data_IF_265804536117
#
_entry.id   IF_265804536117
#
_cell.length_a   1.000
_cell.length_b   1.000
_cell.length_c   1.000
_cell.angle_alpha   90.00
_cell.angle_beta   90.00
_cell.angle_gamma   90.00
#
_symmetry.space_group_name_H-M   'P 1'
#
loop_
_entity.id
_entity.type
_entity.pdbx_description
1 polymer ?
#
# COMPACT_ATOMS: atom_id res chain seq x y z
N UNK A 1 1.30 19.33 -22.43
CA UNK A 1 2.07 18.39 -21.61
C UNK A 1 0.88 18.35 -20.46
N UNK A 2 0.92 17.11 -20.17
CA UNK A 2 0.08 16.71 -18.22
C UNK A 2 -1.55 16.75 -18.30
N UNK A 3 -2.22 16.08 -19.52
CA UNK A 3 -3.67 15.85 -19.19
C UNK A 3 -3.95 14.10 -18.53
N UNK A 4 -3.20 13.16 -19.76
CA UNK A 4 -3.25 11.88 -19.18
C UNK A 4 -2.29 11.70 -18.09
N UNK A 5 -1.59 12.22 -17.46
CA UNK A 5 -0.75 11.45 -16.20
C UNK A 5 -1.36 12.07 -14.96
N UNK A 6 -1.68 13.18 -14.95
CA UNK A 6 -2.67 13.38 -14.10
C UNK A 6 -3.65 12.52 -13.92
N UNK A 7 -4.44 12.51 -14.82
CA UNK A 7 -5.79 11.45 -15.06
C UNK A 7 -5.59 9.79 -13.99
N UNK A 8 -4.31 8.90 -14.51
CA UNK A 8 -3.90 8.06 -14.29
C UNK A 8 -3.18 8.40 -12.92
N UNK A 9 -2.25 9.05 -12.39
CA UNK A 9 -1.92 9.25 -10.68
C UNK A 9 -2.96 9.77 -9.61
N UNK A 10 -3.93 10.37 -10.37
CA UNK A 10 -5.13 10.42 -9.92
C UNK A 10 -6.16 9.09 -9.49
N UNK A 11 -6.56 8.52 -10.60
CA UNK A 11 -6.61 6.88 -10.06
C UNK A 11 -6.09 5.98 -9.75
N UNK A 12 -4.91 6.18 -9.66
CA UNK A 12 -4.61 5.18 -8.59
C UNK A 12 -4.17 5.61 -6.90
N UNK A 13 -4.15 6.58 -7.22
CA UNK A 13 -4.08 7.44 -5.35
C UNK A 13 -5.51 6.82 -4.88
N UNK A 14 -6.42 6.42 -6.10
CA UNK A 14 -7.96 6.77 -5.32
C UNK A 14 -8.41 4.65 -5.04
N UNK A 15 -8.04 4.01 -5.86
CA UNK A 15 -7.67 2.99 -5.91
C UNK A 15 -6.76 2.35 -4.92
N UNK A 16 -5.74 3.21 -4.37
CA UNK A 16 -4.30 3.01 -3.28
C UNK A 16 -5.63 3.10 -2.18
N UNK A 17 -6.34 3.94 -1.85
CA UNK A 17 -7.41 4.80 -0.33
C UNK A 17 -8.47 3.48 -0.27
N UNK A 18 -9.28 3.05 -1.42
CA UNK A 18 -9.70 2.19 -1.79
C UNK A 18 -9.44 0.94 -1.10
N UNK A 19 -8.54 0.62 -1.14
CA UNK A 19 -7.61 -0.97 -0.98
C UNK A 19 -7.10 -0.63 0.88
N UNK A 20 -6.71 0.33 0.79
CA UNK A 20 -6.40 0.62 2.17
C UNK A 20 -7.72 0.38 3.35
N UNK A 21 -9.06 0.95 3.03
CA UNK A 21 -10.15 1.21 3.77
C UNK A 21 -10.81 -0.50 3.86
N UNK A 22 -10.85 -0.68 2.70
CA UNK A 22 -10.88 -3.01 2.97
C UNK A 22 -9.94 -3.48 3.38
N UNK A 23 -8.61 -3.23 3.39
CA UNK A 23 -8.04 -3.74 3.83
C UNK A 23 -7.89 -3.53 5.57
N UNK A 24 -8.11 -2.47 5.58
CA UNK A 24 -8.30 -1.70 7.19
C UNK A 24 -9.08 -2.39 7.88
N UNK A 25 -10.36 -2.62 7.14
CA UNK A 25 -11.75 -3.27 7.74
C UNK A 25 -11.90 -4.50 8.02
N UNK A 26 -11.21 -5.30 7.19
CA UNK A 26 -10.90 -6.65 7.60
C UNK A 26 -9.86 -7.23 8.38
N UNK A 27 -8.58 -6.60 8.24
CA UNK A 27 -7.34 -6.79 9.40
C UNK A 27 -7.95 -6.32 10.99
N UNK A 28 -9.09 -5.44 10.86
CA UNK A 28 -9.50 -5.23 12.37
C UNK A 28 -10.36 -5.96 12.63
N UNK A 29 -11.17 -6.55 11.64
CA UNK A 29 -12.07 -7.46 12.57
C UNK A 29 -11.79 -9.09 12.21
N UNK A 30 -11.29 -9.10 11.34
CA UNK A 30 -10.36 -10.98 11.00
C UNK A 30 -9.30 -11.32 12.05
N UNK A 31 -8.53 -10.15 12.25
CA UNK A 31 -6.92 -10.31 12.80
C UNK A 31 -7.08 -10.36 14.25
N UNK A 32 -6.76 -11.24 15.31
CA UNK A 32 -6.50 -11.00 17.07
C UNK A 32 -5.51 -9.99 17.09
N UNK A 33 -5.99 -9.34 18.33
CA UNK A 33 -5.01 -8.12 18.80
C UNK A 33 -3.39 -9.08 19.00
N UNK A 34 -3.40 -9.99 19.95
CA UNK A 34 -2.41 -10.58 20.11
C UNK A 34 -1.37 -11.04 18.82
N UNK A 35 -2.24 -11.01 17.75
CA UNK A 35 -0.85 -10.67 16.38
C UNK A 35 -1.08 -9.93 15.30
N UNK A 36 -1.74 -8.89 15.98
CA UNK A 36 -1.70 -7.32 15.04
C UNK A 36 0.04 -6.99 14.69
N UNK A 37 0.36 -6.84 13.98
CA UNK A 37 1.43 -5.86 14.04
C UNK A 37 2.87 -6.82 15.01
N UNK A 38 2.83 -7.62 15.01
CA UNK A 38 3.75 -8.97 15.94
C UNK A 38 4.70 -8.52 15.66
N UNK A 39 5.30 -8.54 14.28
CA UNK A 39 6.68 -8.39 13.66
C UNK A 39 7.04 -7.01 13.69
N UNK A 40 6.14 -6.06 13.66
CA UNK A 40 6.76 -4.54 13.41
C UNK A 40 6.46 -3.70 14.72
N UNK A 41 5.79 -3.97 15.13
CA UNK A 41 5.75 -3.46 16.78
C UNK A 41 7.28 -2.93 17.34
N UNK A 42 8.23 -3.68 17.51
CA UNK A 42 9.31 -3.93 17.66
C UNK A 42 10.49 -3.02 17.28
N UNK A 43 10.37 -3.46 15.95
CA UNK A 43 10.99 -2.62 14.63
C UNK A 43 10.53 -1.73 14.13
N UNK A 44 9.70 -0.65 14.87
CA UNK A 44 9.03 0.07 13.88
C UNK A 44 8.94 0.00 12.38
N UNK A 45 8.44 -0.74 11.97
CA UNK A 45 8.19 -1.22 10.82
C UNK A 45 6.82 -1.12 10.25
N UNK A 46 6.36 -0.32 9.07
CA UNK A 46 5.21 -0.40 8.56
C UNK A 46 3.96 -0.97 9.18
N UNK A 47 3.07 -0.77 9.25
CA UNK A 47 1.67 -1.20 9.86
C UNK A 47 1.03 -2.72 8.67
N UNK A 48 0.66 -3.80 9.64
CA UNK A 48 0.39 -4.93 8.74
C UNK A 48 -0.47 -4.39 7.23
N UNK A 49 -1.35 -3.68 7.79
CA UNK A 49 -2.37 -3.19 6.69
C UNK A 49 -1.74 -2.18 5.75
N UNK A 50 -0.85 -1.58 5.63
CA UNK A 50 -0.08 -0.57 4.70
C UNK A 50 0.82 -1.58 4.04
N UNK A 51 1.69 -2.50 4.28
CA UNK A 51 2.46 -3.80 3.48
C UNK A 51 1.52 -4.34 2.85
N UNK A 52 0.21 -4.80 3.11
CA UNK A 52 -0.84 -5.37 2.40
C UNK A 52 -1.62 -4.62 1.64
N UNK A 53 -1.57 -3.62 1.53
CA UNK A 53 -2.43 -2.50 1.03
C UNK A 53 -1.76 -2.28 -0.40
N UNK A 54 0.30 -2.05 -0.34
CA UNK A 54 0.84 -2.16 -1.32
C UNK A 54 1.36 -3.31 -1.73
N UNK A 55 1.41 -4.41 -1.35
CA UNK A 55 0.77 -6.06 -2.29
C UNK A 55 0.17 -5.73 -3.28
N UNK A 56 -1.26 -5.65 -2.69
CA UNK A 56 -2.39 -5.53 -3.24
C UNK A 56 -3.03 -4.59 -4.49
N UNK A 57 -2.00 -3.36 -4.18
CA UNK A 57 -2.02 -2.20 -5.22
C UNK A 57 -0.98 -3.02 -6.19
N UNK A 58 0.02 -3.36 -5.66
CA UNK A 58 0.84 -3.85 -6.88
C UNK A 58 0.51 -4.44 -7.78
N UNK A 59 -0.26 -5.81 -7.19
CA UNK A 59 -1.13 -7.27 -8.29
C UNK A 59 -1.65 -6.49 -8.78
N UNK A 60 -3.14 -5.51 -8.56
CA UNK A 60 -3.64 -5.01 -9.31
C UNK A 60 -3.08 -4.00 -10.76
N UNK A 61 -2.34 -3.33 -10.35
CA UNK A 61 -1.06 -2.96 -11.24
C UNK A 61 -0.42 -3.25 -11.96
N UNK A 62 -0.30 -5.16 -12.27
CA UNK A 62 0.38 -5.72 -12.86
C UNK A 62 1.77 -6.10 -12.53
N UNK A 63 2.35 -5.58 -11.12
CA UNK A 63 3.60 -5.74 -10.66
C UNK A 63 3.75 -7.46 -10.42
N UNK A 64 4.80 -7.74 -11.11
CA UNK A 64 5.24 -9.35 -10.96
C UNK A 64 6.00 -9.91 -9.58
N UNK A 65 6.65 -9.06 -9.02
CA UNK A 65 7.86 -8.99 -8.41
C UNK A 65 7.50 -8.07 -6.77
N UNK A 66 8.53 -8.37 -5.77
CA UNK A 66 8.40 -7.88 -4.91
C UNK A 66 8.67 -6.71 -4.80
N UNK A 67 9.97 -6.59 -5.57
CA UNK A 67 10.86 -5.43 -5.57
C UNK A 67 10.46 -4.25 -6.99
N UNK A 68 9.52 -5.05 -7.81
CA UNK A 68 8.31 -4.03 -8.92
C UNK A 68 7.64 -3.04 -8.03
N UNK A 69 7.04 -4.06 -7.32
CA UNK A 69 5.92 -3.41 -6.31
C UNK A 69 6.57 -2.11 -5.47
N UNK A 70 7.53 -2.37 -5.11
CA UNK A 70 8.22 -1.53 -4.00
C UNK A 70 8.54 -0.58 -4.47
N UNK A 71 9.43 -0.53 -5.69
CA UNK A 71 9.71 0.60 -6.41
C UNK A 71 8.28 1.25 -7.21
N UNK A 72 7.75 0.78 -7.30
CA UNK A 72 6.11 1.04 -7.60
C UNK A 72 5.63 2.20 -6.62
N UNK A 73 5.33 1.95 -5.64
CA UNK A 73 4.69 2.24 -4.15
C UNK A 73 6.28 3.26 -3.75
N UNK A 74 7.14 3.65 -3.61
CA UNK A 74 8.33 4.43 -3.94
C UNK A 74 8.27 5.36 -4.80
N UNK A 75 7.93 5.64 -6.17
CA UNK A 75 7.76 6.54 -6.92
C UNK A 75 6.18 7.08 -7.24
N UNK A 76 5.62 6.20 -7.05
CA UNK A 76 4.00 6.34 -7.68
C UNK A 76 2.81 6.89 -6.09
N UNK A 77 3.42 6.20 -4.91
CA UNK A 77 2.27 6.30 -3.85
C UNK A 77 2.59 7.45 -2.47
N UNK A 78 4.45 7.44 -2.99
CA UNK A 78 5.54 8.12 -2.09
C UNK A 78 6.16 8.46 -2.75
N UNK A 79 6.14 9.46 -3.45
CA UNK A 79 7.50 10.09 -4.70
C UNK A 79 8.15 11.11 -3.99
N UNK A 80 7.59 11.59 -2.41
CA UNK A 80 8.54 12.37 -1.27
C UNK A 80 9.27 11.59 -0.93
N UNK A 81 9.46 10.51 -0.61
CA UNK A 81 10.20 9.19 -0.01
C UNK A 81 9.62 8.78 0.88
N UNK A 82 8.40 9.69 1.88
CA UNK A 82 7.86 9.68 2.99
C UNK A 82 7.11 8.32 3.25
N UNK A 83 7.96 7.03 2.62
CA UNK A 83 7.53 5.53 2.62
C UNK A 83 8.01 5.19 4.02
N UNK A 84 6.77 4.74 5.10
CA UNK A 84 7.93 4.15 6.28
C UNK A 84 8.23 3.14 6.57
#
# INVERSE_FOLDING_TARGET
>A
RSSKYTEHYTDTFITFKEIMRTVSNIYHNCVPDKIKNRRNTDQLKQRDTVIIACVIWGIINGYTSQRATYRAVCSVLFPNGDFP
#
